data_IF_902400611773
#
_entry.id   IF_902400611773
#
_cell.length_a   1.000
_cell.length_b   1.000
_cell.length_c   1.000
_cell.angle_alpha   90.00
_cell.angle_beta   90.00
_cell.angle_gamma   90.00
#
_symmetry.space_group_name_H-M   'P 1'
#
loop_
_entity.id
_entity.type
_entity.pdbx_description
1 polymer ?
#
# COMPACT_ATOMS: atom_id res chain seq x y z
N UNK A 1 -30.93 -41.77 0.93
CA UNK A 1 -31.08 -40.56 1.91
C UNK A 1 -29.27 -40.49 1.35
N UNK A 2 -29.34 -39.77 -0.04
CA UNK A 2 -27.40 -39.91 -0.80
C UNK A 2 -27.71 -38.41 -1.28
N UNK A 3 -27.91 -37.67 -1.36
CA UNK A 3 -28.15 -36.47 -2.27
C UNK A 3 -27.62 -34.82 -1.63
N UNK A 4 -26.50 -35.07 -0.74
CA UNK A 4 -26.17 -33.77 -0.31
C UNK A 4 -24.52 -33.43 -0.57
N UNK A 5 -24.28 -34.19 -0.97
CA UNK A 5 -22.45 -34.11 -0.66
C UNK A 5 -21.85 -33.42 -1.99
N UNK A 6 -22.60 -33.67 -3.32
CA UNK A 6 -21.88 -33.30 -4.42
C UNK A 6 -22.07 -31.70 -4.80
N UNK A 7 -23.22 -30.78 -4.38
CA UNK A 7 -23.17 -29.60 -4.48
C UNK A 7 -22.59 -28.46 -3.38
N UNK A 8 -21.76 -29.16 -2.38
CA UNK A 8 -21.01 -28.64 -1.31
C UNK A 8 -19.31 -28.39 -2.02
N UNK A 9 -19.00 -29.38 -2.26
CA UNK A 9 -17.94 -29.61 -3.45
C UNK A 9 -17.77 -28.80 -4.40
N UNK A 10 -18.85 -28.52 -5.52
CA UNK A 10 -18.88 -27.55 -6.66
C UNK A 10 -18.90 -26.53 -6.39
N UNK A 11 -19.37 -25.61 -5.59
CA UNK A 11 -19.49 -24.71 -5.11
C UNK A 11 -18.20 -24.13 -4.39
N UNK A 12 -17.22 -25.02 -3.99
CA UNK A 12 -16.07 -24.55 -3.44
C UNK A 12 -14.50 -24.45 -4.02
N UNK A 13 -15.08 -25.58 -5.30
CA UNK A 13 -14.58 -25.28 -6.66
C UNK A 13 -14.53 -24.10 -7.33
N UNK A 14 -15.63 -23.66 -7.54
CA UNK A 14 -15.79 -23.01 -8.42
C UNK A 14 -15.92 -21.17 -7.55
N UNK A 15 -15.93 -21.56 -6.23
CA UNK A 15 -15.23 -19.66 -5.77
C UNK A 15 -13.89 -20.21 -5.33
N UNK A 16 -12.74 -21.17 -5.55
CA UNK A 16 -11.56 -21.12 -5.70
C UNK A 16 -10.98 -20.78 -6.89
N UNK A 17 -11.71 -21.41 -7.99
CA UNK A 17 -11.66 -20.68 -9.68
C UNK A 17 -11.87 -19.58 -9.84
N UNK A 18 -13.14 -18.68 -9.10
CA UNK A 18 -13.22 -17.24 -9.21
C UNK A 18 -12.21 -16.44 -8.66
N UNK A 19 -11.61 -16.76 -7.19
CA UNK A 19 -10.53 -16.55 -6.44
C UNK A 19 -9.10 -16.32 -7.49
N UNK A 20 -8.90 -17.29 -7.97
CA UNK A 20 -7.85 -17.67 -8.74
C UNK A 20 -7.86 -16.80 -9.62
N UNK A 21 -8.79 -16.53 -10.54
CA UNK A 21 -8.76 -15.53 -11.87
C UNK A 21 -8.93 -14.10 -11.70
N UNK A 22 -9.37 -13.79 -10.41
CA UNK A 22 -9.49 -12.04 -10.06
C UNK A 22 -8.26 -11.46 -9.88
N UNK A 23 -8.45 -10.32 -10.73
CA UNK A 23 -7.52 -9.86 -11.08
C UNK A 23 -6.88 -8.86 -10.13
N UNK A 24 -5.09 -9.47 -9.73
CA UNK A 24 -4.96 -8.59 -8.52
C UNK A 24 -4.93 -7.01 -8.59
N UNK A 25 -4.62 -6.27 -7.67
CA UNK A 25 -4.92 -5.03 -7.46
C UNK A 25 -3.59 -4.57 -6.34
N UNK A 26 -2.69 -3.20 -7.11
CA UNK A 26 -2.37 -2.58 -6.52
C UNK A 26 -2.57 -1.53 -6.08
N UNK A 27 -3.02 -0.16 -5.11
CA UNK A 27 -3.05 0.82 -4.57
C UNK A 27 -1.75 1.78 -3.91
N UNK A 28 -0.99 2.78 -4.56
CA UNK A 28 -0.11 3.63 -4.31
C UNK A 28 -0.68 4.61 -3.44
N UNK A 29 -0.44 5.08 -2.33
CA UNK A 29 -0.50 6.22 -1.52
C UNK A 29 0.59 7.29 -1.78
N UNK A 30 0.97 8.42 -2.51
CA UNK A 30 1.73 9.02 -2.40
C UNK A 30 1.69 10.11 -1.90
N UNK A 31 2.20 10.29 -1.03
CA UNK A 31 2.46 11.25 0.23
C UNK A 31 2.78 12.83 -0.22
N UNK A 32 3.29 12.87 -1.04
CA UNK A 32 4.14 14.20 -1.31
C UNK A 32 3.36 15.13 -2.14
N UNK A 33 3.55 16.34 -1.70
CA UNK A 33 2.22 17.61 -1.95
C UNK A 33 3.22 18.28 -3.29
N UNK A 34 3.82 17.50 -3.54
CA UNK A 34 4.46 17.83 -5.47
C UNK A 34 3.88 16.51 -6.05
N UNK A 35 2.83 17.28 -7.63
CA UNK A 35 2.54 16.08 -8.27
C UNK A 35 3.59 15.46 -9.59
N UNK A 36 3.76 14.90 -9.60
CA UNK A 36 5.08 13.93 -10.53
C UNK A 36 6.86 13.91 -10.12
N UNK A 37 6.35 14.28 -8.65
CA UNK A 37 7.68 14.15 -8.31
C UNK A 37 8.83 13.50 -8.34
N UNK A 38 9.48 12.74 -7.27
CA UNK A 38 10.67 12.11 -6.66
C UNK A 38 9.51 10.76 -6.29
N UNK A 39 8.91 10.98 -5.35
CA UNK A 39 8.20 10.23 -4.60
C UNK A 39 7.39 8.91 -5.72
N UNK A 40 6.63 10.12 -6.74
CA UNK A 40 5.92 9.32 -7.19
C UNK A 40 7.08 8.57 -8.58
N UNK A 41 7.74 9.15 -9.07
CA UNK A 41 8.46 8.39 -9.88
C UNK A 41 9.19 7.07 -9.18
N UNK A 42 9.11 7.26 -7.51
CA UNK A 42 9.71 5.64 -7.21
C UNK A 42 8.40 4.57 -7.09
N UNK A 43 7.23 5.47 -6.84
CA UNK A 43 5.84 4.44 -7.16
C UNK A 43 5.64 3.43 -8.81
N UNK A 44 5.71 4.75 -9.46
CA UNK A 44 5.92 4.15 -10.79
C UNK A 44 6.52 3.03 -11.24
N UNK A 45 7.99 3.46 -10.53
CA UNK A 45 9.60 2.38 -11.04
C UNK A 45 8.89 1.04 -10.43
N UNK A 46 8.23 0.36 -9.60
CA UNK A 46 7.27 -0.18 -8.66
C UNK A 46 6.55 -0.50 -9.30
N UNK A 47 5.47 -0.03 -9.75
CA UNK A 47 4.46 -0.32 -10.31
C UNK A 47 4.95 -1.02 -12.04
N UNK A 48 5.70 -0.09 -12.78
CA UNK A 48 6.14 -0.91 -14.19
C UNK A 48 6.52 -2.55 -13.91
N UNK A 49 7.00 -2.82 -12.80
CA UNK A 49 7.21 -4.52 -12.17
C UNK A 49 6.23 -5.01 -12.02
N UNK A 50 5.01 -4.63 -11.80
CA UNK A 50 3.51 -5.14 -11.14
C UNK A 50 2.76 -5.40 -12.62
N UNK A 51 3.08 -4.12 -13.29
CA UNK A 51 1.64 -4.02 -14.56
C UNK A 51 2.41 -5.35 -15.44
N UNK A 52 3.76 -5.82 -15.81
CA UNK A 52 4.37 -6.69 -16.13
C UNK A 52 4.30 -8.12 -15.98
N UNK A 53 3.85 -7.92 -14.39
CA UNK A 53 2.71 -9.71 -14.09
C UNK A 53 1.28 -9.78 -14.17
N UNK A 54 0.69 -8.73 -14.78
CA UNK A 54 -0.72 -8.84 -14.84
C UNK A 54 -1.55 -7.75 -13.63
N UNK A 55 -0.46 -7.39 -12.97
CA UNK A 55 -1.40 -6.65 -11.78
C UNK A 55 -1.74 -5.40 -11.97
N UNK A 56 -2.83 -4.76 -11.46
CA UNK A 56 -3.67 -3.64 -11.75
C UNK A 56 -2.77 -2.64 -10.90
N UNK A 57 -3.06 -1.71 -11.51
CA UNK A 57 -2.13 -0.06 -10.57
C UNK A 57 -2.91 0.63 -10.05
N UNK A 58 -2.81 1.13 -9.10
CA UNK A 58 -3.47 2.99 -8.96
C UNK A 58 -2.64 3.44 -7.82
N UNK A 59 -1.98 4.85 -8.48
CA UNK A 59 -1.88 6.07 -7.29
C UNK A 59 -2.98 6.82 -7.08
N UNK A 60 -3.06 7.05 -5.62
CA UNK A 60 -3.51 7.73 -5.19
C UNK A 60 -2.70 9.32 -4.54
N UNK A 61 -3.19 10.51 -4.65
CA UNK A 61 -2.07 11.34 -4.40
C UNK A 61 -2.92 12.27 -3.36
N UNK A 62 -1.95 12.53 -2.74
CA UNK A 62 -2.18 13.39 -1.40
C UNK A 62 -2.16 14.71 -1.78
N UNK A 63 -0.84 14.88 -3.05
CA UNK A 63 -1.54 16.75 -3.41
C UNK A 63 -2.14 17.67 -3.22
N UNK A 64 -2.07 18.67 -2.65
CA UNK A 64 -3.30 19.46 -2.54
C UNK A 64 -4.68 19.19 -1.66
N UNK A 65 -4.35 17.83 -1.18
CA UNK A 65 -5.42 17.53 -0.10
C UNK A 65 -5.01 17.84 1.29
N UNK A 66 -5.85 18.23 2.28
CA UNK A 66 -6.00 18.28 3.59
C UNK A 66 -6.80 17.07 4.35
N UNK A 67 -5.65 15.99 4.65
CA UNK A 67 -6.34 15.10 5.73
C UNK A 67 -6.14 15.07 7.05
N UNK A 68 -7.56 15.39 7.49
CA UNK A 68 -7.40 15.25 9.17
C UNK A 68 -7.32 14.16 10.07
N UNK A 69 -6.75 14.62 11.17
CA UNK A 69 -5.86 13.14 11.83
C UNK A 69 -7.45 12.79 12.72
N UNK A 70 -7.17 11.81 13.48
CA UNK A 70 -7.94 10.80 14.02
C UNK A 70 -8.16 11.64 14.96
N UNK A 71 -9.78 11.49 15.56
CA UNK A 71 -10.10 12.86 16.93
C UNK A 71 -10.33 12.02 18.01
N UNK A 72 -9.80 10.22 17.79
CA UNK A 72 -9.78 9.58 19.14
C UNK A 72 -11.55 9.62 19.29
N UNK A 73 -12.55 9.80 18.55
CA UNK A 73 -13.86 9.12 18.94
C UNK A 73 -14.56 7.83 19.14
N UNK A 74 -13.70 7.07 18.62
CA UNK A 74 -14.18 5.33 18.61
C UNK A 74 -15.52 4.96 17.95
N UNK A 75 -15.68 6.24 17.31
CA UNK A 75 -17.27 5.83 16.47
C UNK A 75 -17.66 5.32 15.11
N UNK A 76 -15.92 4.83 14.78
CA UNK A 76 -15.46 3.97 13.58
C UNK A 76 -16.04 2.10 13.90
N UNK A 77 -15.89 1.84 14.99
CA UNK A 77 -16.44 0.78 15.71
C UNK A 77 -17.20 0.47 15.10
N UNK A 78 -17.13 -1.38 14.09
CA UNK A 78 -18.34 -1.99 13.37
C UNK A 78 -18.95 -1.67 12.20
N UNK A 79 -17.86 -0.39 11.76
CA UNK A 79 -18.46 0.07 10.48
C UNK A 79 -17.28 0.34 8.98
N UNK A 80 -15.98 -0.36 9.63
CA UNK A 80 -15.05 -0.41 8.40
C UNK A 80 -15.03 0.80 8.01
N UNK A 81 -15.14 1.65 8.68
CA UNK A 81 -14.74 3.22 7.80
C UNK A 81 -14.73 4.56 8.93
N UNK A 82 -14.45 5.65 8.48
CA UNK A 82 -14.35 6.79 9.38
C UNK A 82 -15.77 7.42 9.36
N UNK A 83 -16.04 7.86 10.40
CA UNK A 83 -17.30 8.59 10.72
C UNK A 83 -17.57 10.07 9.95
N UNK A 84 -16.39 10.43 9.76
CA UNK A 84 -15.28 11.76 9.29
C UNK A 84 -15.54 11.73 8.23
N UNK A 85 -16.74 12.74 7.43
CA UNK A 85 -16.57 12.59 5.66
C UNK A 85 -15.75 13.91 5.52
N UNK A 86 -14.94 14.98 6.04
CA UNK A 86 -15.02 16.18 5.70
C UNK A 86 -13.71 16.29 4.73
N UNK A 87 -13.13 14.99 4.61
CA UNK A 87 -11.67 14.88 3.47
C UNK A 87 -12.22 13.53 2.83
N UNK A 88 -11.54 13.50 2.09
CA UNK A 88 -11.14 12.46 1.16
C UNK A 88 -10.41 10.87 1.59
N UNK A 89 -10.51 10.50 3.11
CA UNK A 89 -10.40 9.66 3.99
C UNK A 89 -10.79 8.52 3.64
N UNK A 90 -12.15 8.74 3.60
CA UNK A 90 -13.30 7.59 3.63
C UNK A 90 -13.04 6.41 2.01
N UNK A 91 -12.73 8.11 1.12
CA UNK A 91 -12.57 7.36 -0.22
C UNK A 91 -11.05 6.41 -0.47
N UNK A 92 -10.47 6.92 0.28
CA UNK A 92 -8.91 6.45 0.37
C UNK A 92 -8.83 4.77 0.87
N UNK A 93 -9.38 5.19 2.03
CA UNK A 93 -9.32 4.47 2.84
C UNK A 93 -10.25 2.78 2.24
N UNK A 94 -11.38 3.08 1.55
CA UNK A 94 -12.02 2.22 0.58
C UNK A 94 -11.39 1.56 -0.08
N UNK A 95 -10.44 2.06 -0.75
CA UNK A 95 -9.31 1.65 -1.67
C UNK A 95 -8.05 0.96 -1.38
N UNK A 96 -7.95 1.28 -0.44
CA UNK A 96 -6.84 0.36 0.49
C UNK A 96 -7.17 -0.75 0.52
N UNK A 97 -8.89 -0.82 1.35
CA UNK A 97 -9.71 -1.84 1.55
C UNK A 97 -9.43 -2.69 0.54
N UNK A 98 -10.08 -2.66 -0.42
CA UNK A 98 -10.59 -3.44 -1.49
C UNK A 98 -9.09 -3.34 -2.69
N UNK A 99 -7.49 -3.44 -2.21
CA UNK A 99 -6.60 -3.88 -3.00
C UNK A 99 -6.29 -5.10 -2.30
N UNK A 100 -5.35 -5.69 -3.24
CA UNK A 100 -4.49 -7.13 -2.50
C UNK A 100 -2.98 -6.43 -2.13
N UNK A 101 -2.71 -5.15 -2.72
CA UNK A 101 -1.16 -4.62 -1.89
C UNK A 101 -1.58 -3.19 -2.10
N UNK A 102 -0.82 -2.72 -1.22
CA UNK A 102 -0.57 -1.41 -0.61
C UNK A 102 0.74 -0.65 -0.64
N UNK A 103 0.99 0.04 -1.51
CA UNK A 103 2.44 0.87 -1.50
C UNK A 103 1.87 2.07 -0.97
N UNK A 104 2.83 2.64 0.08
CA UNK A 104 2.72 3.69 1.07
C UNK A 104 4.30 4.45 0.08
N UNK A 105 4.40 5.61 -0.68
CA UNK A 105 5.50 6.34 -1.16
C UNK A 105 5.59 7.83 0.02
N UNK A 106 6.79 8.24 0.46
CA UNK A 106 6.32 9.54 0.62
C UNK A 106 7.76 9.90 0.77
N UNK A 107 8.10 11.54 0.61
CA UNK A 107 9.04 12.44 0.69
C UNK A 107 9.43 12.24 2.32
N UNK A 108 10.81 12.51 2.94
CA UNK A 108 11.51 12.99 3.60
C UNK A 108 11.43 14.21 4.33
N UNK A 109 10.44 14.40 4.94
CA UNK A 109 10.15 16.04 5.71
C UNK A 109 10.42 15.91 7.33
N UNK A 110 11.65 16.66 7.96
CA UNK A 110 11.90 16.74 8.96
C UNK A 110 12.43 14.85 9.41
N UNK A 111 12.81 14.30 8.84
CA UNK A 111 12.85 13.04 8.90
C UNK A 111 12.00 11.98 9.10
N UNK A 112 11.11 12.18 8.38
CA UNK A 112 10.03 11.38 8.46
C UNK A 112 8.90 12.24 7.62
N UNK A 113 7.87 10.79 7.44
CA UNK A 113 7.08 11.16 6.63
C UNK A 113 5.82 12.53 5.89
N UNK A 114 5.53 12.13 5.41
CA UNK A 114 4.40 13.83 5.30
C UNK A 114 3.35 13.90 6.41
N UNK A 115 3.30 14.97 6.89
CA UNK A 115 2.22 14.78 7.61
C UNK A 115 0.68 15.06 7.03
N UNK A 116 0.21 14.84 5.65
CA UNK A 116 -1.02 14.36 5.16
C UNK A 116 -0.64 12.56 5.03
N UNK A 117 0.43 12.11 5.08
CA UNK A 117 0.22 10.69 5.06
C UNK A 117 0.57 10.55 6.42
N UNK A 118 0.88 11.28 7.50
CA UNK A 118 0.96 10.66 8.76
C UNK A 118 -0.46 10.70 8.96
N UNK A 119 -1.45 11.69 8.59
CA UNK A 119 -2.81 11.72 9.54
C UNK A 119 -3.59 10.59 8.82
N UNK A 120 -3.48 9.87 7.45
CA UNK A 120 -3.84 9.48 6.81
C UNK A 120 -3.32 7.84 7.72
N UNK A 121 -2.48 7.18 7.67
CA UNK A 121 -1.76 5.90 8.50
C UNK A 121 -2.68 5.77 10.13
N UNK A 122 -2.41 7.22 10.65
CA UNK A 122 -3.18 7.20 11.93
C UNK A 122 -4.59 7.02 12.15
N UNK A 123 -5.63 7.43 10.86
CA UNK A 123 -6.92 7.58 11.16
C UNK A 123 -6.71 5.85 10.55
N UNK A 124 -6.18 5.52 9.89
CA UNK A 124 -6.41 4.60 8.99
C UNK A 124 -6.14 3.11 10.16
N UNK A 125 -5.22 3.58 10.92
CA UNK A 125 -5.05 2.24 12.43
C UNK A 125 -6.16 2.20 13.19
N UNK A 126 -6.48 3.26 13.58
CA UNK A 126 -7.83 3.42 14.34
C UNK A 126 -8.70 2.89 13.95
N UNK A 127 -8.87 2.85 12.88
CA UNK A 127 -10.47 1.98 12.44
C UNK A 127 -10.03 0.68 11.55
N UNK A 128 -8.40 0.40 11.60
CA UNK A 128 -8.64 -1.49 11.97
C UNK A 128 -8.47 -1.68 12.95
N UNK A 129 -8.16 -1.44 14.07
CA UNK A 129 -7.50 -1.53 15.46
C UNK A 129 -9.20 -2.01 15.88
N UNK A 130 -10.34 -0.46 15.20
CA UNK A 130 -11.75 -1.03 15.55
C UNK A 130 -12.48 -2.32 14.92
N UNK A 131 -12.16 -2.76 14.01
CA UNK A 131 -12.35 -3.58 13.15
C UNK A 131 -11.88 -4.33 12.24
N UNK A 132 -11.33 -5.55 13.35
CA UNK A 132 -10.32 -6.53 13.00
C UNK A 132 -10.39 -7.16 11.27
N UNK A 133 -8.82 -7.65 10.96
CA UNK A 133 -8.97 -8.23 9.67
C UNK A 133 -9.32 -7.38 8.37
N UNK A 134 -9.32 -5.96 8.58
CA UNK A 134 -9.39 -4.58 7.16
C UNK A 134 -8.33 -4.90 6.75
N UNK A 135 -6.96 -5.15 6.62
CA UNK A 135 -5.66 -5.54 6.16
C UNK A 135 -4.96 -6.50 6.32
N UNK A 136 -5.64 -7.83 7.11
CA UNK A 136 -4.99 -9.10 7.65
C UNK A 136 -4.72 -9.34 5.65
N UNK A 137 -3.35 -10.27 6.21
CA UNK A 137 -2.88 -11.13 5.13
C UNK A 137 -2.75 -9.98 3.47
N UNK A 138 -2.61 -8.76 3.41
CA UNK A 138 -2.47 -7.67 2.33
C UNK A 138 -0.68 -7.65 2.25
N UNK A 139 -0.58 -6.92 0.75
CA UNK A 139 0.86 -7.16 0.41
C UNK A 139 1.44 -5.76 1.04
N UNK A 140 2.44 -5.42 1.62
CA UNK A 140 2.40 -4.23 2.06
C UNK A 140 4.13 -3.67 1.40
N UNK A 141 4.35 -2.38 1.24
CA UNK A 141 5.68 -2.42 0.41
C UNK A 141 5.33 -0.43 0.47
N UNK A 142 6.90 -0.14 1.37
CA UNK A 142 6.79 1.65 1.88
C UNK A 142 7.83 1.67 0.75
N UNK A 143 8.43 3.34 0.28
CA UNK A 143 9.50 3.53 -0.72
C UNK A 143 9.15 5.52 0.05
N UNK A 144 10.71 5.82 0.16
CA UNK A 144 11.00 6.94 0.52
C UNK A 144 11.71 7.96 -0.70
N UNK A 145 11.64 9.28 -0.93
CA UNK A 145 12.53 9.87 -1.49
C UNK A 145 13.01 10.81 -0.84
N UNK A 146 14.05 11.14 -0.81
CA UNK A 146 15.31 11.73 0.69
C UNK A 146 15.94 12.65 -0.08
N UNK A 147 16.49 13.80 0.31
CA UNK A 147 17.13 14.58 -0.16
C UNK A 147 18.80 13.94 -0.02
N UNK A 148 19.11 13.00 1.75
CA UNK A 148 20.33 13.17 1.86
C UNK A 148 20.05 12.05 3.55
N UNK A 149 19.18 12.52 4.69
CA UNK A 149 18.83 11.63 5.32
C UNK A 149 17.67 11.59 6.05
N UNK A 150 17.34 10.67 7.08
CA UNK A 150 15.61 10.16 7.12
C UNK A 150 15.00 9.08 6.75
N UNK A 151 15.11 9.06 5.98
CA UNK A 151 14.56 7.95 5.30
C UNK A 151 14.14 6.50 6.04
N UNK A 152 14.58 6.05 7.05
CA UNK A 152 14.65 5.06 7.51
C UNK A 152 13.54 5.24 8.58
N UNK A 153 13.57 6.32 9.23
CA UNK A 153 12.69 6.84 9.86
C UNK A 153 11.23 6.76 9.53
N UNK A 154 11.16 7.06 8.12
CA UNK A 154 10.06 7.50 7.08
C UNK A 154 8.99 6.30 6.48
N UNK A 155 10.31 5.21 6.79
CA UNK A 155 10.41 3.68 6.15
C UNK A 155 9.46 2.82 7.28
N UNK A 156 10.37 2.96 8.57
CA UNK A 156 9.88 2.33 9.40
C UNK A 156 8.33 3.08 10.02
N UNK A 157 8.09 4.32 9.92
CA UNK A 157 6.87 4.72 10.27
C UNK A 157 5.63 3.74 8.91
N UNK A 158 6.00 3.93 7.95
CA UNK A 158 4.83 3.50 7.04
C UNK A 158 4.77 1.80 7.40
N UNK A 159 6.08 0.96 7.63
CA UNK A 159 5.81 0.29 8.09
C UNK A 159 5.80 -0.98 9.43
N UNK A 160 5.17 0.50 10.45
CA UNK A 160 4.44 0.22 11.62
C UNK A 160 3.41 -0.15 11.13
N UNK A 161 2.13 1.04 10.50
CA UNK A 161 1.39 0.46 10.17
C UNK A 161 0.86 -0.48 8.96
N UNK A 162 1.65 -1.21 8.58
CA UNK A 162 1.54 -2.85 8.26
C UNK A 162 1.61 -3.92 9.19
N UNK A 163 2.67 -3.92 9.81
CA UNK A 163 3.02 -4.70 10.76
C UNK A 163 1.93 -4.86 12.06
N UNK A 164 0.92 -3.88 12.55
CA UNK A 164 0.13 -3.33 13.66
C UNK A 164 -0.96 -4.32 12.79
N UNK A 165 -1.26 -4.24 11.16
CA UNK A 165 -2.73 -4.90 11.23
C UNK A 165 -1.76 -5.91 9.98
N UNK A 166 -1.44 -6.68 10.81
CA UNK A 166 -1.46 -8.58 10.38
C UNK A 166 -0.61 -8.72 8.40
N UNK A 167 -0.23 -7.17 7.85
CA UNK A 167 0.25 -7.50 6.50
C UNK A 167 1.59 -7.71 6.32
N UNK A 168 1.69 -8.66 5.27
CA UNK A 168 2.78 -9.05 5.05
C UNK A 168 4.11 -8.03 4.32
N UNK A 169 4.70 -7.45 5.21
CA UNK A 169 5.90 -6.48 4.46
C UNK A 169 7.01 -7.11 3.46
N UNK A 170 7.29 -6.14 1.83
CA UNK A 170 8.29 -6.61 1.25
C UNK A 170 9.30 -5.96 1.62
N UNK A 171 10.52 -6.20 1.13
CA UNK A 171 11.83 -5.98 0.76
C UNK A 171 12.33 -6.05 -0.37
N UNK A 172 13.56 -4.92 -0.68
CA UNK A 172 14.36 -5.16 -1.89
C UNK A 172 16.13 -5.82 -1.51
N UNK A 173 16.79 -5.10 -2.60
CA UNK A 173 17.79 -5.20 -2.19
C UNK A 173 18.72 -5.01 -1.09
N UNK A 174 18.21 -3.62 -0.74
CA UNK A 174 18.29 -2.42 0.26
C UNK A 174 17.65 -2.20 0.59
N UNK A 175 17.75 -0.71 1.41
CA UNK A 175 16.51 -0.07 1.80
C UNK A 175 15.79 0.57 0.79
N UNK A 176 14.21 0.76 0.69
CA UNK A 176 13.31 1.00 -0.24
C UNK A 176 13.46 2.78 -0.25
N UNK A 177 14.65 3.64 -0.76
CA UNK A 177 14.61 4.10 -1.27
C UNK A 177 15.63 4.85 -2.10
N UNK A 178 15.25 6.02 -2.67
CA UNK A 178 16.28 6.72 -3.21
C UNK A 178 16.67 8.28 -2.95
N UNK A 179 18.17 8.78 -3.46
CA UNK A 179 18.02 10.47 -3.24
C UNK A 179 17.66 11.19 -4.44
N UNK A 180 17.17 12.28 -3.95
CA UNK A 180 16.93 12.97 -4.91
C UNK A 180 16.19 14.39 -4.24
N UNK A 181 16.66 15.79 -4.51
CA UNK A 181 16.17 16.76 -3.85
C UNK A 181 15.06 17.64 -5.50
N UNK A 182 15.25 18.00 -6.40
CA UNK A 182 14.53 18.48 -7.22
C UNK A 182 13.85 17.76 -8.08
N UNK A 183 12.80 17.56 -8.69
CA UNK A 183 11.32 16.63 -8.84
C UNK A 183 12.56 16.29 -10.51
N UNK A 184 12.79 14.92 -10.61
CA UNK A 184 13.71 13.93 -11.11
C UNK A 184 14.72 13.54 -10.91
N UNK A 185 15.22 14.30 -9.74
CA UNK A 185 16.72 14.02 -9.16
C UNK A 185 17.03 12.70 -9.06
N UNK A 186 16.40 11.68 -8.18
CA UNK A 186 15.77 10.29 -8.23
C UNK A 186 16.33 9.49 -9.70
N UNK A 187 16.38 9.66 -10.69
CA UNK A 187 16.74 9.20 -11.26
C UNK A 187 18.14 9.16 -11.99
N UNK A 188 18.77 9.70 -11.22
CA UNK A 188 20.59 9.96 -10.73
C UNK A 188 21.02 8.96 -10.08
N UNK A 189 19.88 8.13 -9.26
CA UNK A 189 20.27 7.02 -8.26
C UNK A 189 20.24 5.94 -8.91
N UNK A 190 20.79 5.40 -9.54
CA UNK A 190 20.90 3.99 -10.04
C UNK A 190 20.58 3.20 -9.01
N UNK A 191 21.19 3.02 -8.15
CA UNK A 191 20.83 2.37 -6.85
C UNK A 191 19.35 2.30 -6.79
N UNK A 192 18.94 3.29 -5.88
CA UNK A 192 17.54 3.50 -6.08
C UNK A 192 16.74 3.30 -6.88
N UNK A 193 17.05 3.36 -7.83
CA UNK A 193 15.95 2.92 -9.10
C UNK A 193 15.93 1.60 -9.34
N UNK A 194 17.15 0.65 -9.42
CA UNK A 194 17.18 -0.53 -9.01
C UNK A 194 16.45 -1.21 -8.22
N UNK A 195 16.47 -0.72 -6.87
CA UNK A 195 15.95 -0.93 -5.55
C UNK A 195 14.31 -0.88 -5.85
N UNK A 196 14.25 0.13 -6.16
CA UNK A 196 12.29 0.14 -6.85
C UNK A 196 11.93 -1.36 -7.90
N UNK A 197 12.75 -1.08 -8.64
CA UNK A 197 12.49 -2.34 -9.96
C UNK A 197 12.11 -3.90 -8.97
N UNK A 198 13.65 -3.97 -7.96
CA UNK A 198 13.54 -5.18 -7.25
C UNK A 198 12.35 -5.12 -6.54
N UNK A 199 12.42 -4.31 -5.73
CA UNK A 199 11.01 -4.24 -5.08
C UNK A 199 9.65 -4.46 -5.53
N UNK A 200 9.52 -4.18 -6.73
CA UNK A 200 8.23 -4.36 -7.59
C UNK A 200 8.51 -5.74 -7.96
N UNK A 201 9.31 -6.65 -8.52
CA UNK A 201 9.33 -7.99 -8.39
C UNK A 201 9.11 -8.53 -7.66
N UNK A 202 9.74 -8.29 -6.36
CA UNK A 202 9.07 -9.19 -5.14
C UNK A 202 8.11 -9.41 -4.33
N UNK A 203 6.90 -8.07 -4.48
CA UNK A 203 5.56 -7.86 -4.05
C UNK A 203 5.04 -8.23 -5.38
N UNK A 204 5.12 -8.19 -6.74
CA UNK A 204 4.17 -8.98 -7.53
C UNK A 204 4.78 -10.65 -7.26
N UNK A 205 5.79 -11.26 -7.16
CA UNK A 205 5.97 -12.90 -6.41
C UNK A 205 5.03 -12.92 -5.33
N UNK A 206 5.01 -12.42 -4.49
CA UNK A 206 4.54 -12.38 -3.42
C UNK A 206 2.77 -12.27 -3.32
N UNK A 207 2.59 -10.95 -4.19
CA UNK A 207 0.88 -11.40 -4.45
C UNK A 207 0.45 -12.45 -4.80
N UNK A 208 1.01 -12.99 -6.00
CA UNK A 208 1.02 -14.12 -6.70
C UNK A 208 0.80 -15.44 -5.41
N UNK A 209 1.97 -15.62 -4.50
CA UNK A 209 1.81 -16.59 -3.36
C UNK A 209 0.51 -16.40 -2.57
N UNK A 210 0.50 -15.43 -2.51
CA UNK A 210 -0.84 -15.33 -1.36
C UNK A 210 -1.96 -15.86 -1.91
N UNK A 211 -2.29 -15.05 -3.13
CA UNK A 211 -3.29 -15.16 -3.78
C UNK A 211 -3.48 -16.83 -4.28
N UNK A 212 -2.83 -17.72 -4.28
CA UNK A 212 -2.46 -19.38 -4.66
C UNK A 212 -2.26 -19.21 -5.84
N UNK A 213 -1.48 -18.34 -6.65
CA UNK A 213 -1.27 -18.46 -7.94
C UNK A 213 0.32 -19.01 -8.29
N UNK A 214 0.52 -19.76 -9.41
CA UNK A 214 1.53 -20.25 -9.60
C UNK A 214 2.48 -19.24 -10.36
N UNK A 215 3.64 -18.89 -9.89
CA UNK A 215 4.65 -17.97 -9.93
C UNK A 215 6.18 -18.76 -11.23
#
# INVERSE_FOLDING_TARGET
>A
MFFAAGSYLLSSSAAKQEERDKIMKVSAINGSARKDGNTDILIRTVFEQLEKEDIETEVIDLAGEVIEPCKACWACGGRGNCVHKKDRFTEIFDKMKKADGILLGSPVYSANISANMQALLERSAVVCDMNAGLMTYKVGASVAAVRRAGSLQAIDTMNHFFLNHEMIVVGSTYWNMAYGQMPGDVLKDEEGINNMRNLGKNMAFLLKRVAGKTV
#
